data_IF_366483617360
#
_entry.id   IF_366483617360
#
_cell.length_a   1.000
_cell.length_b   1.000
_cell.length_c   1.000
_cell.angle_alpha   90.00
_cell.angle_beta   90.00
_cell.angle_gamma   90.00
#
_symmetry.space_group_name_H-M   'P 1'
#
loop_
_entity.id
_entity.type
_entity.pdbx_description
1 polymer ?
#
# COMPACT_ATOMS: atom_id res chain seq x y z
N UNK A 1 50.59 -28.11 -23.84
CA UNK A 1 50.35 -27.24 -22.81
C UNK A 1 49.46 -26.72 -22.82
N UNK A 2 49.70 -25.89 -24.09
CA UNK A 2 48.34 -24.76 -24.72
C UNK A 2 47.03 -25.45 -24.47
N UNK A 3 46.28 -26.87 -24.74
CA UNK A 3 45.31 -27.34 -24.86
C UNK A 3 44.51 -27.54 -23.08
N UNK A 4 45.44 -27.78 -22.54
CA UNK A 4 45.19 -28.03 -20.75
C UNK A 4 44.84 -26.77 -20.09
N UNK A 5 45.21 -25.73 -20.49
CA UNK A 5 45.22 -24.20 -19.87
C UNK A 5 43.63 -23.94 -19.90
N UNK A 6 43.42 -23.63 -21.87
CA UNK A 6 42.44 -23.69 -22.20
C UNK A 6 41.17 -24.43 -21.89
N UNK A 7 41.21 -25.92 -21.75
CA UNK A 7 40.04 -26.62 -20.99
C UNK A 7 40.08 -26.34 -19.89
N UNK A 8 40.78 -26.22 -18.93
CA UNK A 8 41.04 -25.69 -17.34
C UNK A 8 39.87 -24.55 -17.30
N UNK A 9 40.43 -23.45 -17.88
CA UNK A 9 40.00 -21.83 -18.46
C UNK A 9 38.56 -22.16 -18.68
N UNK A 10 38.25 -23.23 -19.50
CA UNK A 10 37.00 -23.12 -19.46
C UNK A 10 35.84 -23.96 -18.84
N UNK A 11 36.50 -24.98 -18.45
CA UNK A 11 36.04 -25.72 -16.87
C UNK A 11 35.56 -24.20 -15.85
N UNK A 12 36.78 -23.36 -15.32
CA UNK A 12 36.61 -22.80 -14.63
C UNK A 12 35.75 -21.96 -14.59
N UNK A 13 35.24 -21.05 -16.09
CA UNK A 13 34.26 -20.17 -16.64
C UNK A 13 33.00 -20.70 -16.64
N UNK A 14 32.73 -22.25 -16.90
CA UNK A 14 31.70 -22.96 -16.68
C UNK A 14 30.59 -22.99 -14.61
N UNK A 15 31.58 -22.84 -13.95
CA UNK A 15 31.80 -23.44 -12.37
C UNK A 15 31.66 -22.04 -12.16
N UNK A 16 32.19 -20.37 -12.69
CA UNK A 16 31.59 -19.46 -12.18
C UNK A 16 30.05 -18.98 -12.51
N UNK A 17 30.52 -19.42 -14.12
CA UNK A 17 28.47 -19.07 -14.53
C UNK A 17 28.02 -19.85 -13.61
N UNK A 18 27.53 -21.34 -13.47
CA UNK A 18 26.86 -22.03 -12.59
C UNK A 18 26.75 -21.30 -11.02
N UNK A 19 28.13 -20.85 -10.50
CA UNK A 19 27.59 -20.07 -8.81
C UNK A 19 27.42 -18.93 -9.24
N UNK A 20 27.12 -18.16 -10.48
CA UNK A 20 26.72 -16.70 -10.41
C UNK A 20 25.01 -17.43 -10.66
N UNK A 21 24.86 -17.86 -11.67
CA UNK A 21 22.89 -18.70 -11.18
C UNK A 21 22.45 -19.30 -10.05
N UNK A 22 23.34 -20.16 -9.67
CA UNK A 22 22.95 -20.44 -8.19
C UNK A 22 22.41 -19.23 -7.40
N UNK A 23 23.71 -18.13 -7.03
CA UNK A 23 23.10 -17.23 -6.09
C UNK A 23 21.95 -16.31 -6.72
N UNK A 24 21.75 -16.42 -8.12
CA UNK A 24 20.76 -15.50 -8.45
C UNK A 24 19.32 -16.14 -8.20
N UNK A 25 19.74 -17.66 -7.87
CA UNK A 25 18.40 -18.35 -7.93
C UNK A 25 17.86 -18.46 -6.40
N UNK A 26 18.95 -18.46 -5.40
CA UNK A 26 18.81 -17.99 -3.40
C UNK A 26 18.59 -16.83 -3.64
N UNK A 27 18.59 -15.75 -4.24
CA UNK A 27 17.85 -14.21 -3.16
C UNK A 27 16.66 -14.12 -4.07
N UNK A 28 16.04 -15.07 -5.28
CA UNK A 28 15.14 -14.48 -6.15
C UNK A 28 13.97 -15.55 -4.96
N UNK A 29 14.46 -16.66 -4.48
CA UNK A 29 13.64 -17.79 -3.24
C UNK A 29 13.42 -16.26 -1.89
N UNK A 30 14.61 -15.80 -1.68
CA UNK A 30 14.85 -15.14 -0.36
C UNK A 30 13.66 -13.90 -0.79
N UNK A 31 13.99 -13.61 -1.94
CA UNK A 31 12.62 -11.65 -1.69
C UNK A 31 11.25 -12.63 -2.26
N UNK A 32 11.19 -14.19 -2.57
CA UNK A 32 9.77 -14.19 -2.66
C UNK A 32 9.03 -14.79 -1.74
N UNK A 33 9.79 -15.29 -0.46
CA UNK A 33 9.66 -15.75 0.89
C UNK A 33 9.00 -14.30 1.56
N UNK A 34 10.41 -12.94 1.83
CA UNK A 34 9.80 -11.64 2.36
C UNK A 34 8.63 -11.65 1.59
N UNK A 35 8.51 -11.22 0.63
CA UNK A 35 7.04 -11.06 -0.12
C UNK A 35 5.74 -11.67 0.56
N UNK A 36 6.02 -12.89 0.21
CA UNK A 36 4.65 -13.75 1.09
C UNK A 36 4.47 -13.31 2.54
N UNK A 37 5.67 -13.50 3.45
CA UNK A 37 5.40 -13.01 4.97
C UNK A 37 4.84 -11.58 4.70
N UNK A 38 5.36 -10.79 4.18
CA UNK A 38 4.48 -9.24 3.67
C UNK A 38 3.09 -9.17 3.76
N UNK A 39 2.70 -9.91 2.69
CA UNK A 39 1.25 -10.45 2.34
C UNK A 39 0.36 -11.05 3.74
N UNK A 40 1.20 -12.08 4.34
CA UNK A 40 0.70 -12.57 5.96
C UNK A 40 0.65 -11.44 6.78
N UNK A 41 1.67 -10.47 7.02
CA UNK A 41 1.61 -9.34 7.82
C UNK A 41 0.29 -8.67 7.29
N UNK A 42 0.14 -8.42 6.08
CA UNK A 42 -1.02 -6.94 6.14
C UNK A 42 -2.01 -7.62 6.45
N UNK A 43 -2.62 -8.98 6.11
CA UNK A 43 -3.62 -9.81 5.86
C UNK A 43 -4.05 -9.50 7.52
N UNK A 44 -3.19 -10.04 8.44
CA UNK A 44 -3.19 -9.96 10.21
C UNK A 44 -3.47 -8.16 10.53
N UNK A 45 -2.90 -7.49 9.98
CA UNK A 45 -3.07 -6.00 10.21
C UNK A 45 -4.57 -5.43 9.89
N UNK A 46 -5.17 -6.51 8.61
CA UNK A 46 -6.65 -6.05 8.11
C UNK A 46 -7.43 -6.41 9.01
N UNK A 47 -6.99 -7.82 10.07
CA UNK A 47 -7.93 -8.37 10.64
C UNK A 47 -7.99 -7.93 11.55
N UNK A 48 -7.19 -7.60 12.41
CA UNK A 48 -6.77 -6.63 13.74
C UNK A 48 -7.88 -5.12 13.13
N UNK A 49 -7.44 -4.56 12.48
CA UNK A 49 -8.13 -3.19 12.24
C UNK A 49 -9.86 -4.16 11.90
N UNK A 50 -10.17 -4.67 11.94
CA UNK A 50 -11.45 -5.34 11.36
C UNK A 50 -11.85 -5.48 13.00
N UNK A 51 -11.27 -6.05 13.73
CA UNK A 51 -11.79 -6.48 14.98
C UNK A 51 -11.70 -5.36 15.89
N UNK A 52 -11.17 -4.35 15.96
CA UNK A 52 -11.16 -2.88 16.48
C UNK A 52 -12.65 -2.35 16.12
N UNK A 53 -12.43 -2.00 14.73
CA UNK A 53 -13.67 -1.37 13.89
C UNK A 53 -15.18 -1.96 14.58
N UNK A 54 -14.80 -3.27 14.76
CA UNK A 54 -16.11 -4.19 15.06
C UNK A 54 -16.40 -4.31 16.64
N UNK A 55 -15.33 -3.39 17.62
CA UNK A 55 -15.58 -4.04 18.77
C UNK A 55 -16.19 -2.40 19.37
N UNK A 56 -15.46 -1.48 18.70
CA UNK A 56 -15.68 0.33 18.90
C UNK A 56 -17.55 0.18 17.98
N UNK A 57 -18.09 -0.28 16.95
CA UNK A 57 -18.80 -0.03 16.73
C UNK A 57 -20.58 -1.16 17.22
N UNK A 58 -19.77 -2.13 18.08
CA UNK A 58 -21.10 -2.32 19.67
C UNK A 58 -21.06 -1.28 20.23
N UNK A 59 -19.93 -0.41 20.59
CA UNK A 59 -20.25 0.69 22.05
C UNK A 59 -20.71 1.59 21.60
N UNK A 60 -20.59 2.29 20.38
CA UNK A 60 -21.36 3.33 20.26
C UNK A 60 -21.59 2.94 18.79
N UNK A 61 -22.89 4.03 18.11
CA UNK A 61 -22.75 4.55 16.15
C UNK A 61 -22.25 5.22 16.19
N UNK A 62 -21.63 6.60 16.60
CA UNK A 62 -21.08 7.49 16.60
C UNK A 62 -19.61 7.56 16.57
N UNK A 63 -18.59 8.09 15.52
CA UNK A 63 -17.06 7.85 15.16
C UNK A 63 -16.53 9.09 15.63
N UNK A 64 -16.07 9.14 16.25
CA UNK A 64 -15.21 10.73 16.45
C UNK A 64 -13.47 10.55 16.69
N UNK A 65 -12.68 11.11 16.62
CA UNK A 65 -11.36 11.04 16.53
C UNK A 65 -10.28 10.96 17.73
N UNK A 66 -11.24 10.64 18.66
CA UNK A 66 -10.90 10.37 20.22
C UNK A 66 -10.78 8.97 20.63
N UNK A 67 -11.28 8.18 19.47
CA UNK A 67 -11.00 6.13 19.54
C UNK A 67 -10.34 5.64 19.56
N UNK A 68 -9.85 4.83 19.79
CA UNK A 68 -8.72 3.49 20.02
C UNK A 68 -8.14 3.35 18.50
N UNK A 69 -8.89 3.23 17.21
CA UNK A 69 -9.06 3.17 16.04
C UNK A 69 -8.21 4.40 15.13
N UNK A 70 -8.13 5.59 15.64
CA UNK A 70 -7.53 6.57 15.32
C UNK A 70 -5.39 6.72 15.72
N UNK A 71 -5.85 5.77 16.75
CA UNK A 71 -4.06 5.76 17.15
C UNK A 71 -3.52 5.10 15.83
N UNK A 72 -2.56 6.26 15.34
CA UNK A 72 -0.95 5.59 14.79
C UNK A 72 -0.21 4.34 15.23
N UNK A 73 -0.21 3.73 14.67
CA UNK A 73 0.66 2.38 14.63
C UNK A 73 2.41 2.82 14.12
N UNK A 74 3.50 3.52 14.77
CA UNK A 74 4.85 4.19 14.40
C UNK A 74 5.00 2.55 13.74
N UNK A 75 5.93 3.12 12.55
CA UNK A 75 6.90 2.15 11.89
C UNK A 75 7.79 1.41 12.87
N UNK A 76 7.68 0.15 12.75
CA UNK A 76 9.02 -0.55 13.95
C UNK A 76 9.74 -1.65 13.22
N UNK A 77 10.38 -1.17 13.65
CA UNK A 77 11.42 -2.53 12.70
C UNK A 77 11.39 -4.02 12.95
N UNK A 78 11.49 -4.83 11.49
CA UNK A 78 10.68 -5.93 11.72
C UNK A 78 12.35 -6.94 11.77
N UNK A 79 12.92 -7.41 12.97
CA UNK A 79 14.37 -7.73 13.31
C UNK A 79 15.17 -6.94 14.16
N UNK A 80 16.75 -6.63 13.51
CA UNK A 80 17.46 -5.76 13.79
C UNK A 80 17.53 -4.49 13.66
N UNK A 81 17.25 -4.11 11.95
CA UNK A 81 17.29 -2.77 11.65
C UNK A 81 16.01 -2.92 10.81
N UNK A 82 15.26 -1.57 10.04
CA UNK A 82 14.58 -1.26 9.35
C UNK A 82 14.54 -1.92 8.10
N UNK A 83 15.88 -1.76 7.41
CA UNK A 83 16.62 -2.70 6.47
C UNK A 83 16.01 -4.08 5.98
N UNK A 84 15.72 -4.99 7.31
CA UNK A 84 15.18 -5.96 7.23
C UNK A 84 13.41 -6.31 6.85
N UNK A 85 12.93 -4.94 7.10
CA UNK A 85 11.83 -4.85 7.11
C UNK A 85 10.98 -4.06 8.27
N UNK A 86 9.79 -3.13 7.90
CA UNK A 86 8.75 -2.45 9.00
C UNK A 86 7.71 -2.34 8.46
N UNK A 87 7.29 -2.12 9.73
CA UNK A 87 5.46 -2.32 9.65
C UNK A 87 5.04 -1.25 10.72
N UNK A 88 4.17 -0.50 10.07
CA UNK A 88 3.42 0.59 10.67
C UNK A 88 1.85 0.83 10.13
N UNK A 89 0.67 1.88 10.63
CA UNK A 89 -0.22 1.65 9.78
C UNK A 89 -0.87 2.68 10.81
N UNK A 90 -2.41 3.38 9.97
CA UNK A 90 -3.21 4.08 10.27
C UNK A 90 -4.16 3.90 9.44
N UNK A 91 -5.64 3.81 10.86
CA UNK A 91 -6.82 4.14 10.27
C UNK A 91 -7.78 5.49 10.25
N UNK A 92 -8.18 5.68 9.14
CA UNK A 92 -8.69 6.90 8.49
C UNK A 92 -10.27 6.57 8.14
N UNK A 93 -10.71 7.84 8.78
CA UNK A 93 -12.04 8.17 8.17
C UNK A 93 -12.29 8.41 7.14
N UNK A 94 -12.83 8.48 5.88
CA UNK A 94 -13.13 8.63 4.54
C UNK A 94 -14.46 9.52 4.43
N UNK A 95 -15.10 8.91 5.63
CA UNK A 95 -16.65 9.83 5.50
C UNK A 95 -16.70 11.28 6.03
N UNK A 96 -15.70 12.05 5.93
CA UNK A 96 -15.79 13.20 6.12
C UNK A 96 -15.41 14.21 5.17
N UNK A 97 -14.59 13.21 3.49
CA UNK A 97 -14.53 13.95 2.41
C UNK A 97 -15.65 13.57 1.37
N UNK A 98 -15.71 14.76 0.38
CA UNK A 98 -16.26 14.59 -0.52
C UNK A 98 -16.55 12.90 -1.54
N UNK A 99 -17.48 12.30 -1.59
CA UNK A 99 -17.24 11.27 -1.96
C UNK A 99 -17.64 11.30 -3.42
N UNK A 100 -16.44 11.47 -4.20
CA UNK A 100 -16.86 11.49 -5.76
C UNK A 100 -17.95 10.48 -6.36
N UNK A 101 -18.42 9.51 -6.39
CA UNK A 101 -19.03 8.38 -6.66
C UNK A 101 -20.75 8.74 -6.50
N UNK A 102 -21.35 10.09 -5.76
CA UNK A 102 -21.90 10.99 -5.51
C UNK A 102 -22.67 11.74 -6.33
N UNK A 103 -21.49 12.49 -7.31
CA UNK A 103 -21.46 13.14 -8.48
C UNK A 103 -22.73 12.16 -9.86
N UNK A 104 -22.43 10.80 -9.74
CA UNK A 104 -23.66 10.06 -10.51
C UNK A 104 -24.00 8.77 -10.29
N UNK A 105 -24.83 8.96 -9.11
CA UNK A 105 -24.76 7.78 -8.71
C UNK A 105 -25.91 6.87 -9.75
N UNK A 106 -25.41 5.39 -10.29
CA UNK A 106 -26.10 4.58 -10.69
C UNK A 106 -26.07 4.98 -12.30
N UNK A 107 -25.05 6.14 -12.66
CA UNK A 107 -25.30 6.89 -14.06
C UNK A 107 -25.70 7.71 -14.30
N UNK A 108 -26.55 8.12 -13.15
CA UNK A 108 -27.61 9.52 -12.96
C UNK A 108 -26.94 10.78 -12.43
N UNK A 109 -26.97 11.81 -13.41
CA UNK A 109 -26.43 12.50 -12.70
C UNK A 109 -26.74 13.55 -11.98
N UNK A 110 -26.42 13.94 -10.54
CA UNK A 110 -26.78 14.56 -9.06
C UNK A 110 -26.56 16.09 -9.26
N UNK A 111 -27.20 16.87 -9.15
CA UNK A 111 -27.08 18.23 -9.38
C UNK A 111 -26.71 18.99 -8.54
N UNK A 112 -26.97 18.53 -7.76
CA UNK A 112 -26.88 19.40 -6.20
C UNK A 112 -25.33 18.53 -5.25
N UNK A 113 -24.68 17.57 -6.08
CA UNK A 113 -23.77 16.67 -5.66
C UNK A 113 -22.37 17.48 -6.22
N UNK A 114 -23.07 17.94 -7.82
CA UNK A 114 -21.80 18.52 -8.37
C UNK A 114 -21.67 20.50 -7.79
N UNK A 115 -22.96 20.65 -8.02
CA UNK A 115 -22.35 21.87 -6.96
C UNK A 115 -21.86 22.42 -5.74
N UNK A 116 -22.10 21.31 -4.96
CA UNK A 116 -20.84 20.89 -3.58
C UNK A 116 -19.94 20.57 -4.18
N UNK A 117 -19.63 19.85 -5.27
CA UNK A 117 -18.19 19.48 -5.61
C UNK A 117 -17.58 20.69 -6.09
N UNK A 118 -18.26 21.29 -7.10
CA UNK A 118 -17.56 22.90 -7.47
C UNK A 118 -17.43 23.52 -6.57
N UNK A 119 -18.09 23.91 -5.57
CA UNK A 119 -17.54 24.90 -4.30
C UNK A 119 -16.62 24.41 -3.47
N UNK A 120 -16.00 23.31 -3.17
CA UNK A 120 -15.20 22.28 -2.72
C UNK A 120 -13.84 22.98 -3.26
N UNK A 121 -13.63 22.37 -4.63
CA UNK A 121 -13.33 22.98 -5.59
C UNK A 121 -12.61 24.23 -5.73
N UNK A 122 -13.36 25.28 -5.56
CA UNK A 122 -13.15 26.63 -5.49
C UNK A 122 -12.71 26.52 -4.18
N UNK A 123 -13.13 26.41 -3.14
CA UNK A 123 -12.41 26.36 -1.42
C UNK A 123 -10.85 25.87 -1.47
N UNK A 124 -10.38 25.42 -2.43
CA UNK A 124 -8.89 24.50 -2.42
C UNK A 124 -8.20 25.04 -3.87
N UNK A 125 -9.19 26.50 -4.05
CA UNK A 125 -8.24 26.87 -5.05
C UNK A 125 -7.91 27.41 -6.60
N UNK A 126 -9.07 26.50 -6.60
CA UNK A 126 -9.32 25.80 -8.61
C UNK A 126 -10.30 27.24 -8.77
N UNK A 127 -9.83 27.81 -9.67
CA UNK A 127 -10.52 28.71 -10.48
C UNK A 127 -12.42 28.34 -10.70
N UNK A 128 -13.35 29.21 -10.42
CA UNK A 128 -14.27 28.69 -10.78
C UNK A 128 -15.00 28.20 -12.49
N UNK A 129 -14.47 28.60 -13.40
CA UNK A 129 -14.23 28.25 -14.54
C UNK A 129 -13.91 26.87 -15.06
N UNK A 130 -12.70 26.19 -14.13
CA UNK A 130 -11.97 25.09 -14.15
C UNK A 130 -12.77 24.17 -13.27
N UNK A 131 -13.69 24.60 -12.22
CA UNK A 131 -13.82 23.64 -11.00
C UNK A 131 -15.04 23.42 -12.01
N UNK A 132 -16.14 24.00 -12.37
CA UNK A 132 -17.26 24.20 -12.65
C UNK A 132 -16.77 23.13 -14.01
N UNK A 133 -16.08 22.91 -14.82
CA UNK A 133 -15.66 22.44 -15.96
C UNK A 133 -15.31 20.77 -15.46
N UNK A 134 -14.57 20.40 -14.41
CA UNK A 134 -14.33 19.83 -13.69
C UNK A 134 -15.50 18.37 -13.01
N UNK A 135 -16.00 19.18 -12.61
CA UNK A 135 -17.61 18.84 -11.72
C UNK A 135 -18.53 18.34 -12.51
N UNK A 136 -18.48 18.66 -14.16
CA UNK A 136 -19.77 17.72 -15.09
C UNK A 136 -18.70 16.22 -15.91
#
# INVERSE_FOLDING_TARGET
>A
MVLALLTVSFAAMLAAAALADFGHGLDMLGGRHDQAQAWQLGRAAVDWSRNILADDGRRTPTDHLGEIWTTEIPVTAIGNDTADGSVGGSIRDLSGRFNLNDLAPRGRVDTQAITRFARLLGLVGMSGASANAAAQ
#
